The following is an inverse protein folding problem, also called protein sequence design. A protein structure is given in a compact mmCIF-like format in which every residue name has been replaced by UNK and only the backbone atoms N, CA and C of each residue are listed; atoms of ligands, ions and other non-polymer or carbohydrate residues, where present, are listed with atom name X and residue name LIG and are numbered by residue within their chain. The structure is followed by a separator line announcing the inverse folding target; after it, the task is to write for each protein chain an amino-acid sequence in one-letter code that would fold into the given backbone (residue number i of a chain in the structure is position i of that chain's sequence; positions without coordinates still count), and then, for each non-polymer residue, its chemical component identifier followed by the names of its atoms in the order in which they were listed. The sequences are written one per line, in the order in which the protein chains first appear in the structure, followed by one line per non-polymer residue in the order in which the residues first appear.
data_IF_733361318745
#
_entry.id   IF_733361318745
#
_cell.length_a   1.000
_cell.length_b   1.000
_cell.length_c   1.000
_cell.angle_alpha   90.00
_cell.angle_beta   90.00
_cell.angle_gamma   90.00
#
_symmetry.space_group_name_H-M   'P 1'
#
loop_
_entity.id
_entity.type
_entity.pdbx_description
1 polymer ?
#
# COMPACT_ATOMS: atom_id res chain seq x y z
N UNK A 1 21.25 -30.96 -10.23
CA UNK A 1 21.11 -30.79 -11.52
C UNK A 1 20.12 -30.41 -12.14
N UNK A 2 18.80 -29.82 -11.32
CA UNK A 2 17.07 -29.94 -11.66
C UNK A 2 16.60 -28.84 -11.84
N UNK A 3 17.50 -27.80 -11.03
CA UNK A 3 17.30 -26.31 -10.13
C UNK A 3 17.60 -25.28 -11.03
N UNK A 4 17.78 -25.42 -12.51
CA UNK A 4 18.28 -24.31 -13.31
C UNK A 4 17.38 -24.14 -14.99
N UNK A 5 16.08 -24.68 -14.86
CA UNK A 5 15.31 -24.83 -16.16
C UNK A 5 14.45 -23.85 -16.18
N UNK A 6 14.18 -22.87 -15.16
CA UNK A 6 12.92 -21.97 -14.66
C UNK A 6 13.51 -20.42 -14.67
N UNK A 7 13.44 -19.73 -15.92
CA UNK A 7 13.60 -18.52 -16.77
C UNK A 7 14.08 -18.63 -17.98
N UNK A 8 13.38 -19.39 -19.02
CA UNK A 8 13.47 -19.23 -20.40
C UNK A 8 12.33 -18.18 -21.17
N UNK A 9 11.80 -17.57 -20.32
CA UNK A 9 10.55 -16.50 -21.16
C UNK A 9 11.15 -15.04 -20.52
N UNK A 10 11.60 -13.97 -21.82
CA UNK A 10 11.77 -12.68 -21.49
C UNK A 10 10.45 -12.09 -21.56
N UNK A 11 10.72 -11.15 -20.24
CA UNK A 11 9.66 -9.66 -20.08
C UNK A 11 10.08 -8.37 -20.63
N UNK A 12 9.78 -7.77 -21.28
CA UNK A 12 9.95 -6.60 -21.49
C UNK A 12 8.71 -5.31 -20.94
N UNK A 13 9.22 -4.47 -20.11
CA UNK A 13 8.54 -3.62 -19.61
C UNK A 13 8.84 -2.33 -20.30
N UNK A 14 7.52 -2.02 -21.44
CA UNK A 14 7.15 -0.55 -22.05
C UNK A 14 6.88 0.49 -20.99
N UNK A 15 7.95 1.45 -20.46
CA UNK A 15 7.60 2.45 -19.32
C UNK A 15 6.90 4.01 -20.11
N UNK A 16 5.74 4.33 -20.30
CA UNK A 16 5.15 5.66 -20.31
C UNK A 16 5.75 6.77 -19.46
N UNK A 17 6.56 7.55 -19.79
CA UNK A 17 7.34 8.01 -18.67
C UNK A 17 6.99 9.96 -18.85
N UNK A 18 6.88 10.35 -17.86
CA UNK A 18 6.90 11.89 -17.50
C UNK A 18 7.21 12.51 -16.96
N UNK A 19 7.44 14.05 -16.66
CA UNK A 19 7.50 15.42 -16.09
C UNK A 19 8.75 15.09 -15.24
N UNK A 20 9.17 14.23 -14.23
CA UNK A 20 9.93 14.09 -13.00
C UNK A 20 10.98 12.91 -13.51
N UNK A 21 12.49 13.28 -13.69
CA UNK A 21 13.58 12.16 -14.25
C UNK A 21 13.85 12.01 -12.43
N UNK A 22 13.63 12.13 -11.55
CA UNK A 22 13.82 11.66 -10.20
C UNK A 22 12.98 10.52 -9.80
N UNK A 23 11.55 10.74 -10.40
CA UNK A 23 10.64 9.42 -10.05
C UNK A 23 10.84 8.46 -11.25
N UNK A 24 11.40 8.78 -12.56
CA UNK A 24 11.79 7.82 -13.52
C UNK A 24 13.35 7.03 -12.83
N UNK A 25 14.10 7.61 -12.22
CA UNK A 25 15.27 6.68 -11.79
C UNK A 25 14.78 5.87 -10.77
N UNK A 26 14.06 6.71 -10.05
CA UNK A 26 13.19 5.39 -9.19
C UNK A 26 12.84 4.14 -9.44
N UNK A 27 11.72 4.55 -10.15
CA UNK A 27 11.04 3.47 -11.35
C UNK A 27 12.00 2.34 -11.62
N UNK A 28 13.27 2.99 -12.68
CA UNK A 28 13.93 1.83 -12.69
C UNK A 28 15.03 1.17 -12.01
N UNK A 29 15.48 2.06 -10.80
CA UNK A 29 15.89 1.06 -9.99
C UNK A 29 14.81 -0.14 -9.00
N UNK A 30 13.89 0.44 -8.66
CA UNK A 30 12.96 -0.71 -8.45
C UNK A 30 12.41 -1.81 -9.43
N UNK A 31 12.65 -1.75 -10.52
CA UNK A 31 12.62 -2.39 -11.70
C UNK A 31 13.30 -3.33 -11.61
N UNK A 32 14.78 -3.26 -11.55
CA UNK A 32 15.86 -3.86 -11.93
C UNK A 32 16.22 -4.53 -10.32
N UNK A 33 15.54 -3.97 -9.09
CA UNK A 33 15.43 -4.72 -7.68
C UNK A 33 14.50 -6.01 -7.67
N UNK A 34 13.18 -6.07 -8.43
CA UNK A 34 12.10 -6.56 -7.98
C UNK A 34 12.03 -7.73 -9.21
N UNK A 35 11.97 -7.22 -10.95
CA UNK A 35 12.02 -7.93 -11.93
C UNK A 35 13.37 -7.70 -12.66
N UNK A 36 14.59 -8.50 -11.59
CA UNK A 36 15.65 -8.82 -12.77
C UNK A 36 16.36 -9.38 -13.77
N UNK A 37 15.45 -9.93 -14.40
CA UNK A 37 15.48 -10.52 -15.37
C UNK A 37 14.82 -9.97 -16.62
N UNK A 38 14.43 -8.89 -16.35
CA UNK A 38 13.14 -8.17 -17.25
C UNK A 38 13.96 -7.31 -17.89
N UNK A 39 14.13 -6.90 -19.03
CA UNK A 39 14.37 -5.79 -19.82
C UNK A 39 13.36 -4.62 -19.81
N UNK A 40 13.65 -3.64 -20.12
CA UNK A 40 13.13 -1.87 -19.49
C UNK A 40 12.90 -1.41 -20.84
N UNK A 41 11.82 -0.38 -21.76
CA UNK A 41 12.30 0.21 -22.94
C UNK A 41 11.52 1.00 -21.80
N UNK A 42 11.81 2.54 -22.86
CA UNK A 42 11.33 4.07 -22.32
C UNK A 42 10.70 4.69 -23.46
N UNK A 43 9.49 5.17 -23.06
CA UNK A 43 8.92 6.04 -24.23
C UNK A 43 8.76 7.98 -23.65
N UNK A 44 9.58 8.90 -23.90
CA UNK A 44 9.10 9.98 -23.19
C UNK A 44 8.25 10.60 -23.53
N UNK A 45 6.97 10.48 -22.94
CA UNK A 45 5.73 11.58 -23.08
C UNK A 45 5.65 12.68 -22.74
N UNK A 46 6.64 13.06 -22.20
CA UNK A 46 6.77 14.23 -21.42
C UNK A 46 7.07 15.49 -22.16
N UNK A 47 6.74 16.52 -21.37
CA UNK A 47 7.73 17.95 -21.74
C UNK A 47 9.39 18.05 -22.01
N UNK A 48 9.93 17.32 -21.78
CA UNK A 48 11.26 17.26 -21.08
C UNK A 48 11.83 16.60 -22.12
N UNK A 49 12.21 16.76 -23.16
CA UNK A 49 13.10 16.20 -23.91
C UNK A 49 14.21 15.08 -23.82
N UNK A 50 15.00 16.13 -22.59
CA UNK A 50 16.34 15.29 -22.26
C UNK A 50 15.67 14.56 -21.01
N UNK A 51 14.29 13.95 -20.48
CA UNK A 51 13.72 13.01 -19.37
C UNK A 51 14.42 12.06 -19.49
N UNK A 52 15.03 11.57 -20.21
CA UNK A 52 15.10 9.60 -20.66
C UNK A 52 16.81 9.96 -21.22
N UNK A 53 17.54 11.42 -21.12
CA UNK A 53 18.92 11.17 -21.77
C UNK A 53 19.70 10.18 -20.66
N UNK A 54 20.85 9.73 -21.23
CA UNK A 54 21.38 9.19 -20.35
C UNK A 54 21.33 8.04 -19.16
N UNK A 55 20.07 7.77 -18.96
CA UNK A 55 19.58 7.10 -18.22
C UNK A 55 19.99 5.59 -18.54
N UNK A 56 20.42 4.97 -19.62
CA UNK A 56 21.15 3.78 -19.67
C UNK A 56 20.31 2.97 -19.95
N UNK A 57 18.78 2.82 -20.35
CA UNK A 57 18.18 2.37 -20.97
C UNK A 57 17.78 2.68 -22.61
N UNK A 58 17.42 1.73 -23.26
CA UNK A 58 16.97 1.58 -24.46
C UNK A 58 15.25 2.83 -24.79
N UNK A 59 15.41 3.81 -25.61
CA UNK A 59 14.33 4.82 -25.65
C UNK A 59 13.89 4.85 -26.66
N UNK A 60 12.37 4.96 -26.80
CA UNK A 60 12.31 4.38 -28.06
C UNK A 60 12.08 5.98 -29.16
N UNK A 61 12.71 5.67 -30.17
CA UNK A 61 13.15 7.02 -31.37
C UNK A 61 12.21 7.99 -31.56
N UNK A 62 10.64 7.02 -31.64
CA UNK A 62 9.26 8.44 -31.74
C UNK A 62 8.58 9.27 -30.65
N UNK A 63 9.46 8.96 -29.44
CA UNK A 63 8.62 9.64 -28.35
C UNK A 63 8.92 10.95 -28.67
N UNK A 64 7.38 11.38 -28.31
CA UNK A 64 7.44 12.84 -27.82
C UNK A 64 6.25 12.98 -27.10
N UNK A 65 5.90 14.37 -26.58
CA UNK A 65 5.09 14.71 -25.89
C UNK A 65 3.90 13.99 -26.24
N UNK A 66 3.48 13.54 -25.15
CA UNK A 66 1.69 12.99 -25.32
C UNK A 66 0.29 13.97 -24.26
N UNK A 67 -0.81 13.91 -24.95
CA UNK A 67 -1.23 14.59 -23.99
C UNK A 67 -1.65 13.34 -23.35
N UNK A 68 -2.58 14.32 -21.86
CA UNK A 68 -3.32 13.72 -20.54
C UNK A 68 -4.13 13.05 -21.33
N UNK A 69 -4.63 11.53 -20.70
CA UNK A 69 -5.63 10.71 -21.25
C UNK A 69 -5.54 10.54 -22.59
N UNK A 70 -4.34 10.75 -23.85
CA UNK A 70 -4.70 10.44 -24.98
C UNK A 70 -3.64 9.88 -25.31
N UNK A 71 -2.82 8.59 -24.82
CA UNK A 71 -1.44 8.70 -24.80
C UNK A 71 -1.53 7.13 -25.73
N UNK A 72 -2.75 6.08 -26.00
CA UNK A 72 -2.64 5.10 -26.37
C UNK A 72 -1.10 4.61 -27.76
N UNK A 73 -1.02 5.74 -28.27
CA UNK A 73 -0.13 5.46 -29.42
C UNK A 73 1.20 5.14 -29.01
N UNK A 74 1.97 5.41 -27.99
CA UNK A 74 3.21 5.44 -27.48
C UNK A 74 3.42 4.16 -27.59
N UNK A 75 2.47 2.62 -27.24
CA UNK A 75 2.42 1.40 -26.84
C UNK A 75 2.36 0.62 -28.49
N UNK A 76 1.65 1.05 -29.73
CA UNK A 76 1.76 1.03 -30.76
C UNK A 76 2.76 0.95 -31.54
N UNK A 77 3.75 2.03 -31.15
CA UNK A 77 5.17 2.62 -31.80
C UNK A 77 5.95 1.80 -31.73
N UNK A 78 6.16 1.35 -29.72
CA UNK A 78 6.72 0.76 -29.02
C UNK A 78 7.01 -0.60 -29.64
N UNK A 79 5.84 -1.31 -29.61
CA UNK A 79 5.58 -2.40 -30.26
C UNK A 79 6.25 -2.43 -31.77
N UNK A 80 5.97 -1.76 -32.63
CA UNK A 80 6.88 -1.22 -34.37
C UNK A 80 8.41 -1.76 -33.72
N UNK A 81 8.63 -0.14 -32.97
CA UNK A 81 10.38 -0.02 -32.80
C UNK A 81 10.84 -1.47 -32.37
N UNK A 82 10.21 -2.15 -30.89
CA UNK A 82 10.83 -3.40 -30.75
C UNK A 82 10.92 -4.70 -32.01
N UNK A 83 10.13 -4.82 -33.14
CA UNK A 83 9.97 -5.63 -33.87
C UNK A 83 11.11 -5.02 -34.98
N UNK A 84 11.22 -3.65 -35.00
CA UNK A 84 12.46 -3.20 -36.56
C UNK A 84 13.52 -3.73 -35.68
N UNK A 85 14.09 -3.69 -34.79
CA UNK A 85 15.09 -3.92 -34.28
C UNK A 85 15.48 -5.63 -33.64
N UNK A 86 14.65 -6.14 -34.15
CA UNK A 86 14.46 -7.75 -33.75
C UNK A 86 14.56 -8.23 -32.33
N UNK A 87 14.33 -6.90 -31.43
CA UNK A 87 14.23 -7.17 -29.40
C UNK A 87 13.78 -8.17 -29.49
N UNK A 88 14.52 -8.56 -28.27
CA UNK A 88 14.30 -10.38 -27.73
C UNK A 88 13.80 -10.18 -26.46
N UNK A 89 12.52 -10.64 -26.89
CA UNK A 89 11.40 -10.39 -25.62
C UNK A 89 10.52 -11.75 -26.22
N UNK A 90 9.80 -12.10 -25.09
CA UNK A 90 8.30 -13.18 -25.23
C UNK A 90 6.72 -12.47 -24.98
N UNK A 91 7.41 -11.51 -23.72
CA UNK A 91 6.51 -10.92 -23.44
C UNK A 91 6.57 -9.22 -23.08
N UNK A 92 5.69 -8.30 -23.40
CA UNK A 92 5.73 -6.83 -23.70
C UNK A 92 4.73 -6.32 -22.63
N UNK A 93 4.79 -5.50 -21.33
CA UNK A 93 4.32 -5.26 -20.43
C UNK A 93 4.24 -3.51 -20.59
N UNK A 94 2.73 -3.01 -20.47
CA UNK A 94 2.72 -1.62 -20.54
C UNK A 94 2.77 -1.15 -19.39
N UNK A 95 3.68 -0.21 -18.35
CA UNK A 95 3.60 0.61 -17.19
C UNK A 95 3.21 1.89 -17.49
N UNK A 96 3.14 2.74 -16.15
CA UNK A 96 3.21 3.98 -16.02
C UNK A 96 3.82 4.54 -15.41
N UNK A 97 4.67 5.71 -15.02
CA UNK A 97 5.76 6.15 -14.12
C UNK A 97 5.34 6.42 -12.65
N UNK A 98 4.14 6.37 -12.37
CA UNK A 98 3.21 5.70 -11.18
C UNK A 98 3.06 4.52 -10.45
N UNK A 99 3.77 3.22 -11.31
CA UNK A 99 3.83 2.40 -10.92
C UNK A 99 4.75 2.07 -10.10
N UNK A 100 4.76 1.03 -9.22
CA UNK A 100 5.93 0.70 -8.30
C UNK A 100 5.72 -1.12 -8.21
N UNK A 101 7.18 -2.21 -8.21
CA UNK A 101 7.35 -2.87 -7.24
C UNK A 101 7.19 -2.62 -6.11
N UNK A 102 6.61 -3.62 -5.27
CA UNK A 102 6.30 -4.09 -3.82
C UNK A 102 6.87 -5.51 -3.37
N UNK A 103 6.66 -6.30 -4.24
CA UNK A 103 7.38 -7.76 -3.79
C UNK A 103 7.90 -8.39 -5.13
N UNK A 104 8.92 -9.34 -4.62
CA UNK A 104 9.50 -9.92 -5.70
C UNK A 104 8.09 -11.01 -6.05
N UNK A 105 8.18 -11.66 -7.39
CA UNK A 105 7.84 -13.24 -7.64
C UNK A 105 6.96 -12.67 -9.00
N UNK A 106 6.41 -11.29 -9.06
CA UNK A 106 6.10 -10.68 -10.27
C UNK A 106 6.06 -11.59 -12.43
N UNK A 107 7.72 -11.89 -12.15
CA UNK A 107 8.20 -12.07 -13.39
C UNK A 107 8.28 -13.73 -13.81
N UNK A 108 7.84 -14.33 -12.20
CA UNK A 108 7.25 -15.62 -12.60
C UNK A 108 5.62 -15.86 -12.13
N UNK A 109 5.08 -15.26 -12.16
CA UNK A 109 3.28 -14.78 -11.59
C UNK A 109 2.76 -14.62 -13.46
N UNK A 110 3.80 -13.32 -14.21
CA UNK A 110 3.72 -13.09 -15.25
C UNK A 110 3.90 -14.65 -16.06
N UNK A 111 4.73 -15.48 -16.37
CA UNK A 111 4.99 -16.55 -17.05
C UNK A 111 4.50 -17.79 -16.53
N UNK A 112 3.67 -17.92 -15.30
CA UNK A 112 2.58 -18.67 -15.19
C UNK A 112 1.50 -18.22 -15.94
N UNK A 113 0.96 -17.01 -15.47
CA UNK A 113 -0.02 -17.03 -15.93
C UNK A 113 -0.32 -16.42 -17.72
N UNK A 114 0.30 -16.33 -18.23
CA UNK A 114 0.65 -16.32 -19.53
C UNK A 114 1.26 -17.36 -20.00
N UNK A 115 1.11 -18.65 -19.79
CA UNK A 115 1.23 -20.02 -20.06
C UNK A 115 0.30 -20.51 -21.49
N UNK A 116 0.76 -20.23 -22.48
CA UNK A 116 -0.56 -20.74 -23.48
C UNK A 116 -1.48 -19.32 -23.95
N UNK A 117 -0.92 -18.18 -23.70
CA UNK A 117 -1.87 -17.37 -23.77
C UNK A 117 -1.03 -16.33 -24.44
N UNK A 118 -1.73 -14.88 -25.33
CA UNK A 118 -1.27 -14.27 -25.97
C UNK A 118 -1.73 -12.69 -25.34
N UNK A 119 -2.75 -12.81 -24.20
CA UNK A 119 -3.05 -11.40 -24.11
C UNK A 119 -3.55 -11.68 -22.64
N UNK A 120 -3.28 -10.95 -21.30
CA UNK A 120 -4.25 -10.74 -19.84
C UNK A 120 -3.63 -9.46 -20.19
N UNK A 121 -5.16 -8.73 -19.11
CA UNK A 121 -4.98 -7.41 -18.67
C UNK A 121 -5.90 -7.42 -17.54
N UNK A 122 -5.40 -6.24 -16.80
CA UNK A 122 -6.08 -5.80 -15.58
C UNK A 122 -7.67 -5.37 -15.59
N UNK A 123 -8.47 -5.69 -14.95
CA UNK A 123 -9.86 -5.58 -15.14
C UNK A 123 -10.29 -6.00 -16.56
N UNK A 124 -10.03 -6.98 -17.20
CA UNK A 124 -10.51 -7.07 -18.60
C UNK A 124 -11.94 -7.55 -18.81
N UNK A 125 -12.83 -6.84 -19.09
CA UNK A 125 -14.37 -7.37 -19.49
C UNK A 125 -14.66 -6.91 -20.16
N UNK A 126 -16.01 -6.96 -20.51
CA UNK A 126 -17.01 -6.20 -21.40
C UNK A 126 -17.43 -4.72 -20.03
N UNK A 127 -17.05 -3.61 -20.60
CA UNK A 127 -17.25 -2.36 -19.66
C UNK A 127 -18.91 -2.34 -19.61
N UNK A 128 -19.20 -1.36 -17.98
CA UNK A 128 -21.06 -0.88 -18.39
C UNK A 128 -20.87 -0.05 -19.09
N UNK A 129 -22.46 0.46 -19.37
CA UNK A 129 -22.83 1.69 -20.35
C UNK A 129 -22.15 2.86 -20.05
N UNK A 130 -21.68 3.13 -18.65
CA UNK A 130 -21.28 4.28 -18.00
C UNK A 130 -20.29 4.05 -17.91
N UNK A 131 -19.21 3.42 -18.51
CA UNK A 131 -17.68 3.72 -18.21
C UNK A 131 -17.54 4.78 -19.50
N UNK A 132 -16.90 5.50 -18.36
CA UNK A 132 -15.86 7.01 -19.60
C UNK A 132 -15.41 7.16 -20.79
N UNK A 133 -14.50 5.62 -20.75
CA UNK A 133 -13.90 5.52 -21.72
C UNK A 133 -14.44 5.19 -23.15
N UNK A 134 -15.43 4.12 -22.46
CA UNK A 134 -16.43 3.46 -23.47
C UNK A 134 -17.08 5.12 -23.84
N UNK A 135 -17.90 6.16 -23.63
CA UNK A 135 -18.47 6.80 -23.75
C UNK A 135 -17.93 8.00 -24.67
N UNK A 136 -16.22 8.03 -24.44
CA UNK A 136 -15.82 8.74 -25.27
C UNK A 136 -15.36 8.34 -26.52
N UNK A 137 -15.19 6.75 -26.34
CA UNK A 137 -15.21 6.31 -27.81
C UNK A 137 -16.38 6.18 -29.08
N UNK A 138 -17.30 5.92 -28.20
CA UNK A 138 -19.01 6.35 -29.12
C UNK A 138 -18.84 7.46 -29.28
N UNK A 139 -18.56 8.17 -29.28
CA UNK A 139 -18.16 9.91 -29.20
C UNK A 139 -17.73 9.72 -30.67
N UNK A 140 -16.78 9.13 -30.55
CA UNK A 140 -15.98 8.92 -32.46
C UNK A 140 -16.45 7.06 -32.95
N UNK A 141 -17.23 7.04 -32.71
CA UNK A 141 -17.76 5.85 -33.64
C UNK A 141 -17.44 5.99 -35.06
N UNK A 142 -17.72 6.23 -35.52
CA UNK A 142 -17.48 6.57 -36.88
C UNK A 142 -16.17 6.23 -37.41
N UNK A 143 -15.02 7.12 -36.10
CA UNK A 143 -13.44 6.90 -36.38
C UNK A 143 -13.12 5.15 -36.33
N UNK A 144 -14.00 4.59 -35.48
CA UNK A 144 -13.40 3.09 -34.63
C UNK A 144 -14.13 2.31 -35.26
N UNK A 145 -15.42 2.19 -35.40
CA UNK A 145 -16.37 1.19 -36.10
C UNK A 145 -15.55 0.59 -37.35
N UNK A 146 -14.53 1.06 -38.71
CA UNK A 146 -13.49 -0.34 -39.19
C UNK A 146 -12.91 -1.02 -38.41
N UNK A 147 -12.50 -0.46 -37.15
CA UNK A 147 -11.28 -1.58 -36.33
C UNK A 147 -12.11 -2.50 -35.97
N UNK A 148 -12.99 -1.58 -34.90
CA UNK A 148 -13.83 -2.97 -33.76
C UNK A 148 -15.15 -3.48 -34.17
N UNK A 149 -15.50 -2.85 -35.59
CA UNK A 149 -16.64 -3.05 -36.01
C UNK A 149 -17.94 -2.66 -35.30
N UNK A 150 -19.15 -4.16 -34.55
CA UNK A 150 -20.06 -3.87 -33.78
C UNK A 150 -19.59 -4.20 -32.50
N UNK A 151 -20.49 -3.63 -31.45
CA UNK A 151 -20.56 -3.89 -29.87
C UNK A 151 -20.75 -5.12 -29.96
N UNK A 152 -20.40 -5.51 -29.00
CA UNK A 152 -19.67 -4.99 -27.64
C UNK A 152 -17.90 -5.23 -27.96
N UNK A 153 -17.98 -3.59 -27.11
CA UNK A 153 -16.19 -3.16 -27.08
C UNK A 153 -15.80 -3.96 -25.49
N UNK A 154 -14.27 -4.38 -25.66
CA UNK A 154 -14.12 -4.82 -24.12
C UNK A 154 -12.98 -3.36 -23.61
N UNK A 155 -12.82 -3.74 -22.37
CA UNK A 155 -12.18 -2.83 -21.47
C UNK A 155 -11.11 -3.73 -21.07
N UNK A 156 -9.82 -2.81 -20.94
CA UNK A 156 -8.83 -3.51 -19.97
C UNK A 156 -8.32 -2.20 -19.07
N UNK A 157 -7.48 -1.91 -18.09
CA UNK A 157 -7.13 -1.06 -17.60
C UNK A 157 -5.65 -0.96 -18.33
N UNK A 158 -5.17 0.58 -18.72
CA UNK A 158 -4.26 0.01 -19.32
C UNK A 158 -2.86 -0.09 -18.69
N UNK A 159 -2.08 0.25 -17.81
CA UNK A 159 -1.03 -0.18 -16.63
C UNK A 159 -1.57 -1.45 -16.61
N UNK A 160 -0.61 -2.33 -17.06
CA UNK A 160 -0.49 -3.89 -16.53
C UNK A 160 -0.67 -4.89 -17.79
N UNK A 161 -1.04 -4.15 -18.89
CA UNK A 161 -1.83 -5.15 -20.24
C UNK A 161 -0.47 -6.18 -20.25
N UNK A 162 -0.47 -7.47 -21.13
CA UNK A 162 0.37 -8.11 -21.02
C UNK A 162 -0.21 -8.64 -22.60
N UNK A 163 1.23 -8.62 -23.67
CA UNK A 163 1.12 -8.58 -24.91
C UNK A 163 2.64 -10.05 -25.09
N UNK A 164 1.71 -11.41 -25.73
CA UNK A 164 3.35 -12.26 -26.45
C UNK A 164 3.16 -11.48 -27.22
N UNK A 165 4.50 -11.89 -28.29
CA UNK A 165 5.19 -11.32 -28.95
C UNK A 165 4.49 -11.99 -29.95
N UNK A 166 3.77 -13.13 -30.24
CA UNK A 166 3.00 -13.05 -30.91
C UNK A 166 1.62 -11.81 -31.57
N UNK A 167 1.17 -11.84 -30.31
CA UNK A 167 0.22 -10.71 -30.48
C UNK A 167 0.49 -9.77 -31.08
N UNK A 168 1.75 -9.25 -30.29
CA UNK A 168 2.98 -7.71 -30.84
C UNK A 168 2.61 -8.23 -32.77
N UNK A 169 3.41 -9.30 -33.01
CA UNK A 169 2.94 -9.32 -34.56
C UNK A 169 1.92 -8.91 -35.37
N UNK A 170 0.64 -10.13 -34.42
CA UNK A 170 -0.70 -9.89 -35.35
C UNK A 170 -0.86 -8.07 -35.15
N UNK A 171 -0.98 -7.18 -34.50
CA UNK A 171 -1.10 -5.75 -34.31
C UNK A 171 -0.39 -5.13 -35.64
N UNK A 172 1.13 -5.41 -35.69
CA UNK A 172 2.05 -5.00 -36.56
C UNK A 172 1.97 -5.37 -37.90
N UNK A 173 1.40 -7.02 -38.36
CA UNK A 173 1.08 -7.42 -39.73
C UNK A 173 -0.34 -7.63 -40.31
N UNK A 174 -1.52 -6.81 -39.27
CA UNK A 174 -2.64 -6.82 -39.65
C UNK A 174 -2.82 -5.93 -40.88
N UNK A 175 -3.84 -5.94 -42.04
CA UNK A 175 -3.51 -5.46 -42.97
C UNK A 175 -4.57 -4.16 -42.47
N UNK A 176 -4.90 -3.64 -41.01
CA UNK A 176 -5.63 -2.70 -40.46
C UNK A 176 -4.87 -2.11 -39.56
N UNK A 177 -3.17 -2.49 -39.89
CA UNK A 177 -2.31 -1.84 -38.82
C UNK A 177 -1.89 -0.18 -39.31
N UNK A 178 -2.37 0.41 -40.86
CA UNK A 178 -2.98 1.69 -41.01
C UNK A 178 -3.43 2.08 -40.62
N UNK A 179 -4.58 1.50 -40.80
CA UNK A 179 -6.25 2.39 -39.99
C UNK A 179 -5.73 2.24 -38.49
N UNK A 180 -5.40 1.48 -37.94
CA UNK A 180 -5.42 1.57 -36.37
C UNK A 180 -4.39 2.97 -35.98
N UNK A 181 -3.12 2.80 -36.86
CA UNK A 181 -2.02 3.85 -36.21
C UNK A 181 -2.77 5.41 -36.89
N UNK A 182 -3.60 5.35 -38.11
CA UNK A 182 -4.03 6.70 -38.39
C UNK A 182 -5.35 6.92 -37.30
N UNK A 183 -5.88 5.97 -36.96
CA UNK A 183 -7.00 6.23 -35.93
C UNK A 183 -6.46 7.05 -34.28
N UNK A 184 -5.51 6.56 -33.88
CA UNK A 184 -4.53 6.67 -33.06
C UNK A 184 -3.76 7.94 -33.18
N UNK A 185 -3.84 8.57 -34.42
CA UNK A 185 -2.69 9.95 -33.73
C UNK A 185 -4.18 10.83 -34.27
N UNK A 186 -5.12 10.30 -35.08
CA UNK A 186 -6.34 11.47 -34.97
C UNK A 186 -7.84 11.47 -33.58
N UNK A 187 -7.49 10.53 -32.67
CA UNK A 187 -8.38 10.22 -31.90
C UNK A 187 -7.77 11.37 -31.11
N UNK A 188 -9.52 11.67 -29.55
CA UNK A 188 -9.48 12.69 -28.69
C UNK A 188 -9.98 11.83 -27.43
N UNK A 189 -10.41 10.20 -27.64
CA UNK A 189 -11.00 10.13 -27.06
C UNK A 189 -9.86 9.95 -25.67
N UNK A 190 -10.14 10.26 -24.46
CA UNK A 190 -9.74 9.91 -23.07
C UNK A 190 -10.07 8.33 -22.82
N UNK A 191 -8.55 7.70 -22.64
CA UNK A 191 -8.91 6.37 -22.30
C UNK A 191 -8.86 5.19 -23.36
N UNK A 192 -8.41 5.46 -24.50
CA UNK A 192 -8.82 4.70 -25.70
C UNK A 192 -7.83 3.89 -25.46
N UNK A 193 -6.59 3.59 -25.17
CA UNK A 193 -5.86 2.47 -24.66
C UNK A 193 -6.03 1.74 -23.96
N UNK A 194 -7.84 1.85 -22.47
CA UNK A 194 -8.36 1.08 -21.84
C UNK A 194 -9.19 -0.04 -22.91
N UNK A 195 -9.38 0.63 -23.95
CA UNK A 195 -10.83 0.17 -25.14
C UNK A 195 -9.86 -0.79 -26.38
N UNK A 196 -8.77 0.20 -27.20
CA UNK A 196 -8.78 -0.14 -28.38
C UNK A 196 -7.56 -1.79 -28.61
N UNK A 197 -6.61 -1.62 -27.63
CA UNK A 197 -5.88 -2.87 -27.42
C UNK A 197 -6.55 -4.18 -27.25
N UNK A 198 -7.34 -4.29 -26.03
CA UNK A 198 -8.21 -5.96 -25.79
C UNK A 198 -9.53 -5.86 -26.85
N UNK A 199 -9.82 -4.40 -27.41
CA UNK A 199 -10.98 -4.73 -28.27
C UNK A 199 -10.03 -5.48 -29.77
N UNK A 200 -9.28 -4.79 -30.09
CA UNK A 200 -8.31 -5.78 -31.19
C UNK A 200 -8.06 -6.84 -31.13
N UNK A 201 -7.21 -6.87 -29.99
CA UNK A 201 -6.82 -8.25 -29.45
C UNK A 201 -8.49 -9.42 -29.74
N UNK A 202 -9.66 -9.13 -29.24
CA UNK A 202 -10.73 -9.67 -29.11
C UNK A 202 -10.76 -10.17 -30.76
N UNK A 203 -10.99 -9.07 -31.78
CA UNK A 203 -11.31 -8.93 -33.18
C UNK A 203 -10.21 -9.90 -33.87
N UNK A 204 -9.04 -9.79 -33.06
CA UNK A 204 -8.23 -11.15 -34.05
C UNK A 204 -8.19 -12.53 -34.23
N UNK A 205 -9.30 -12.83 -33.00
CA UNK A 205 -10.14 -14.41 -32.42
C UNK A 205 -8.84 -14.49 -31.51
N UNK A 206 -8.20 -13.92 -30.53
CA UNK A 206 -7.30 -14.01 -29.65
C UNK A 206 -8.53 -13.59 -28.11
N UNK A 207 -8.07 -14.82 -27.20
CA UNK A 207 -9.03 -15.16 -25.81
C UNK A 207 -8.54 -14.07 -25.10
N UNK A 208 -9.23 -13.51 -24.62
CA UNK A 208 -8.92 -12.24 -23.29
C UNK A 208 -8.65 -13.28 -22.13
N UNK A 209 -7.84 -12.71 -20.79
CA UNK A 209 -7.55 -13.11 -19.63
C UNK A 209 -7.49 -12.29 -18.99
N UNK A 210 -8.50 -11.83 -18.08
CA UNK A 210 -7.95 -10.96 -16.64
C UNK A 210 -6.67 -11.43 -15.71
N UNK A 211 -6.44 -10.34 -14.88
CA UNK A 211 -5.62 -10.98 -14.04
C UNK A 211 -6.53 -11.33 -12.95
N UNK A 212 -6.14 -12.50 -11.90
CA UNK A 212 -6.48 -12.23 -10.78
C UNK A 212 -6.47 -11.73 -9.73
N UNK A 213 -7.84 -11.38 -8.85
CA UNK A 213 -8.30 -10.21 -8.70
C UNK A 213 -7.11 -10.24 -7.39
N UNK A 214 -6.51 -11.29 -7.07
CA UNK A 214 -5.02 -11.30 -5.92
C UNK A 214 -4.41 -10.97 -6.08
N UNK A 215 -3.95 -10.35 -7.70
CA UNK A 215 -2.77 -9.54 -7.85
C UNK A 215 -3.27 -8.00 -8.83
N UNK A 216 -4.78 -8.02 -9.30
CA UNK A 216 -5.13 -6.71 -10.22
C UNK A 216 -5.85 -5.66 -9.87
N UNK A 217 -6.46 -6.14 -8.71
CA UNK A 217 -7.03 -4.93 -7.30
C UNK A 217 -6.40 -3.87 -6.80
N UNK A 218 -5.18 -4.72 -6.91
CA UNK A 218 -3.18 -3.74 -6.58
C UNK A 218 -3.17 -2.39 -7.91
N UNK A 219 -3.89 -2.59 -9.10
CA UNK A 219 -3.33 -1.74 -10.30
C UNK A 219 -4.80 -0.98 -10.34
N UNK A 220 -5.07 0.07 -9.79
CA UNK A 220 -6.25 1.06 -10.17
C UNK A 220 -5.77 2.46 -10.84
N UNK A 221 -6.98 3.38 -11.28
CA UNK A 221 -7.10 4.52 -11.71
C UNK A 221 -6.79 5.25 -10.67
N UNK A 222 -7.74 5.16 -9.56
CA UNK A 222 -7.49 6.34 -8.83
C UNK A 222 -8.38 5.40 -7.32
N UNK A 223 -8.39 5.77 -6.07
CA UNK A 223 -7.78 6.42 -5.19
C UNK A 223 -5.82 5.95 -5.58
N UNK A 224 -4.90 6.91 -5.20
CA UNK A 224 -3.09 6.22 -4.95
C UNK A 224 -3.43 5.62 -4.13
N UNK A 225 -2.24 4.50 -3.65
CA UNK A 225 -1.94 3.91 -2.80
C UNK A 225 -1.29 4.57 -1.72
N UNK A 226 -2.00 4.86 -0.17
CA UNK A 226 -1.60 5.20 0.72
C UNK A 226 -0.48 3.81 1.64
N UNK A 227 0.31 4.75 2.08
CA UNK A 227 1.70 3.72 2.71
C UNK A 227 0.65 2.79 4.00
N UNK A 228 -0.45 3.46 4.59
CA UNK A 228 -0.78 2.25 5.46
C UNK A 228 -1.79 0.94 4.76
N UNK A 229 -2.18 1.13 4.07
CA UNK A 229 -3.04 0.44 2.60
C UNK A 229 -1.56 -0.61 2.13
N UNK A 230 -0.74 -0.21 1.45
CA UNK A 230 0.53 -0.51 1.10
C UNK A 230 1.07 -1.69 2.02
N UNK A 231 1.21 -1.38 3.24
CA UNK A 231 1.71 -2.21 4.11
C UNK A 231 0.72 -3.58 4.56
N UNK A 232 -0.75 -3.06 5.01
CA UNK A 232 -1.51 -3.69 5.09
C UNK A 232 -2.14 -4.96 4.20
N UNK A 233 -1.77 -4.30 3.20
CA UNK A 233 -1.40 -5.23 1.65
C UNK A 233 -0.77 -6.21 1.51
N UNK A 234 0.61 -5.98 1.54
CA UNK A 234 1.35 -6.41 2.11
C UNK A 234 1.91 -7.59 3.25
N UNK A 235 1.61 -7.28 4.35
CA UNK A 235 1.21 -8.15 4.82
C UNK A 235 0.05 -9.30 4.76
N UNK A 236 -0.87 -9.21 4.35
CA UNK A 236 -2.37 -9.96 3.57
C UNK A 236 -1.71 -10.73 2.89
N UNK A 237 -1.97 -10.27 1.29
CA UNK A 237 -1.43 -10.91 0.25
C UNK A 237 0.05 -10.75 -0.20
N UNK A 238 0.42 -12.37 -0.60
CA UNK A 238 1.21 -12.74 -1.14
C UNK A 238 1.64 -12.47 -1.99
N UNK A 239 0.61 -11.92 -3.04
CA UNK A 239 0.41 -11.38 -4.72
C UNK A 239 0.54 -10.49 -5.02
N UNK A 240 0.72 -9.14 -4.20
CA UNK A 240 0.85 -7.91 -4.01
C UNK A 240 1.96 -7.81 -5.12
N UNK A 241 2.31 -7.52 -5.85
CA UNK A 241 3.70 -7.66 -6.75
C UNK A 241 3.67 -6.40 -7.31
N UNK A 242 3.02 -5.70 -7.73
CA UNK A 242 2.63 -4.49 -8.49
C UNK A 242 1.87 -3.61 -7.84
N UNK A 243 2.09 -2.31 -7.61
CA UNK A 243 1.00 -1.54 -6.97
C UNK A 243 1.38 -0.26 -7.92
N UNK A 244 -0.51 0.22 -8.13
CA UNK A 244 -0.40 1.51 -9.55
C UNK A 244 -2.06 2.21 -8.61
N UNK A 245 -2.19 3.28 -8.51
CA UNK A 245 -0.65 4.31 -8.73
C UNK A 245 -0.63 4.85 -7.15
N UNK A 246 1.01 5.15 -7.47
CA UNK A 246 1.76 5.36 -6.28
C UNK A 246 1.79 6.92 -6.58
N UNK A 247 2.20 8.06 -6.04
CA UNK A 247 2.31 9.48 -6.61
C UNK A 247 3.68 9.67 -6.97
N UNK A 248 4.05 10.62 -8.42
CA UNK A 248 5.23 10.59 -8.59
C UNK A 248 5.51 12.01 -8.13
N UNK A 249 5.76 11.71 -6.79
CA UNK A 249 6.54 12.59 -5.66
C UNK A 249 7.32 11.64 -4.80
N UNK A 250 8.43 11.68 -4.99
CA UNK A 250 9.59 11.17 -4.42
C UNK A 250 9.94 11.51 -2.38
N UNK A 251 8.59 12.70 -2.27
CA UNK A 251 8.70 12.95 -0.94
C UNK A 251 6.89 12.03 -0.30
N UNK A 252 6.60 11.14 -1.48
CA UNK A 252 4.84 10.48 -0.98
C UNK A 252 5.85 9.37 0.11
N UNK A 253 4.65 9.24 1.16
CA UNK A 253 5.30 8.45 2.25
C UNK A 253 5.52 6.85 1.57
N UNK A 254 4.37 6.33 0.53
CA UNK A 254 4.42 4.71 -0.04
C UNK A 254 6.04 4.69 -0.83
N UNK A 255 5.98 5.54 -1.52
CA UNK A 255 7.20 5.75 -2.80
C UNK A 255 8.28 5.71 -2.11
N UNK A 256 8.70 6.98 -0.54
CA UNK A 256 9.55 6.57 -0.26
C UNK A 256 9.92 5.49 0.68
N UNK A 257 8.84 4.78 0.98
CA UNK A 257 8.72 3.72 2.03
C UNK A 257 9.08 2.27 1.06
N UNK A 258 8.56 2.38 -0.16
CA UNK A 258 8.98 0.86 -1.40
C UNK A 258 10.41 1.26 -1.67
N UNK A 259 10.98 2.46 -1.64
CA UNK A 259 12.36 2.87 -2.54
C UNK A 259 13.20 2.37 -0.90
N UNK A 260 13.09 2.81 0.34
CA UNK A 260 14.01 2.71 1.36
C UNK A 260 13.90 1.01 1.48
N UNK A 261 12.91 0.60 1.39
CA UNK A 261 12.88 -1.00 1.22
C UNK A 261 14.11 -1.75 -0.10
N UNK A 262 13.97 -1.30 -1.06
CA UNK A 262 14.97 -1.50 -2.05
C UNK A 262 16.47 -0.99 -1.44
N UNK A 263 16.94 0.28 -0.50
CA UNK A 263 17.99 0.36 -0.28
C UNK A 263 18.67 -0.34 1.11
N UNK A 264 18.08 -1.43 1.85
CA UNK A 264 17.97 -2.16 2.97
C UNK A 264 18.28 -3.30 2.65
N UNK A 265 18.14 -4.25 1.56
CA UNK A 265 18.73 -5.46 1.21
C UNK A 265 18.01 -6.39 2.73
N UNK A 266 16.62 -5.88 3.00
CA UNK A 266 15.81 -6.98 3.78
C UNK A 266 15.42 -7.74 3.15
N UNK A 267 15.38 -7.99 1.93
CA UNK A 267 14.74 -9.17 0.89
C UNK A 267 15.25 -10.00 0.41
N UNK A 268 16.42 -10.07 0.66
CA UNK A 268 17.36 -11.71 0.33
C UNK A 268 18.08 -12.41 1.64
N UNK A 269 17.20 -12.39 2.96
CA UNK A 269 17.70 -13.24 4.27
C UNK A 269 17.09 -13.07 5.28
N UNK A 270 16.34 -13.84 5.03
CA UNK A 270 15.12 -14.28 6.15
C UNK A 270 15.60 -14.17 7.69
N UNK A 271 16.59 -14.40 7.82
CA UNK A 271 17.28 -14.56 9.51
C UNK A 271 17.40 -12.46 9.25
N UNK A 272 17.43 -11.80 8.54
CA UNK A 272 17.65 -10.50 8.04
C UNK A 272 16.43 -9.84 8.14
N UNK A 273 15.48 -10.15 7.92
CA UNK A 273 14.09 -10.06 8.45
C UNK A 273 13.60 -10.31 9.35
N UNK A 274 13.60 -11.39 9.74
CA UNK A 274 13.38 -11.97 11.20
C UNK A 274 14.32 -10.84 12.08
N UNK A 275 15.21 -10.98 11.85
CA UNK A 275 16.33 -9.83 12.66
C UNK A 275 15.86 -8.76 12.60
N UNK A 276 15.62 -8.11 11.78
CA UNK A 276 14.90 -6.29 11.65
C UNK A 276 13.67 -6.01 12.21
N UNK A 277 12.38 -6.71 12.00
CA UNK A 277 11.30 -6.99 12.34
C UNK A 277 11.57 -7.75 14.20
N UNK A 278 12.46 -8.63 14.37
CA UNK A 278 12.65 -9.07 15.90
C UNK A 278 13.23 -7.92 16.65
N UNK A 279 14.54 -7.20 15.83
CA UNK A 279 15.75 -6.00 16.67
C UNK A 279 14.98 -4.84 16.58
N UNK A 280 14.46 -4.55 16.01
CA UNK A 280 13.99 -3.08 15.63
C UNK A 280 12.88 -2.72 15.83
N UNK A 281 11.45 -3.27 14.35
CA UNK A 281 10.16 -3.15 14.51
C UNK A 281 9.48 -3.89 15.48
N UNK A 282 9.76 -4.98 16.33
CA UNK A 282 9.31 -5.83 17.69
C UNK A 282 8.16 -6.53 16.56
N UNK A 283 7.57 -7.34 17.85
CA UNK A 283 6.15 -8.17 17.38
C UNK A 283 4.74 -7.19 17.41
N UNK A 284 4.89 -6.33 18.06
CA UNK A 284 3.61 -5.28 18.19
C UNK A 284 4.17 -3.93 17.47
N UNK A 285 3.91 -3.44 16.19
CA UNK A 285 4.12 -2.20 16.03
C UNK A 285 2.96 -1.56 15.60
N UNK A 286 2.67 -0.18 16.61
CA UNK A 286 1.95 0.76 16.73
C UNK A 286 2.01 1.78 16.05
N UNK A 287 1.23 2.24 15.64
CA UNK A 287 1.40 3.67 15.09
C UNK A 287 0.47 5.18 15.43
N UNK A 288 1.23 6.22 15.83
CA UNK A 288 1.19 7.51 15.95
C UNK A 288 0.92 8.57 14.90
N UNK A 289 -0.19 9.09 14.67
CA UNK A 289 -0.45 10.58 13.31
C UNK A 289 -0.77 11.54 14.02
N UNK A 290 0.13 12.48 14.25
CA UNK A 290 0.32 13.74 15.02
C UNK A 290 0.67 15.03 14.23
N UNK A 291 -0.60 16.15 14.34
CA UNK A 291 -0.56 17.49 14.09
C UNK A 291 -0.20 18.25 14.15
N UNK A 292 1.10 18.74 14.18
CA UNK A 292 2.10 19.65 14.97
C UNK A 292 2.23 21.28 14.31
N UNK A 293 2.21 22.42 14.79
CA UNK A 293 2.50 23.18 14.09
C UNK A 293 3.08 23.68 12.66
N UNK A 294 4.24 22.71 12.40
CA UNK A 294 4.97 22.56 11.42
C UNK A 294 4.14 21.41 10.45
N UNK A 295 3.59 21.09 10.60
CA UNK A 295 2.79 19.86 9.89
C UNK A 295 2.40 18.67 10.20
N UNK A 296 1.92 17.28 10.01
CA UNK A 296 1.79 16.32 10.34
C UNK A 296 3.07 15.17 10.68
N UNK A 297 3.26 15.22 11.90
CA UNK A 297 4.35 14.19 12.02
C UNK A 297 3.57 12.78 11.90
N UNK A 298 4.58 11.59 11.52
CA UNK A 298 4.38 10.18 12.16
C UNK A 298 5.41 9.38 12.98
N UNK A 299 4.67 9.13 14.20
CA UNK A 299 5.89 8.41 14.78
C UNK A 299 5.42 6.56 15.11
N UNK A 300 6.17 5.50 15.20
CA UNK A 300 6.32 4.43 15.04
C UNK A 300 6.60 4.14 16.59
N UNK A 301 5.83 3.35 17.08
CA UNK A 301 6.39 2.41 18.45
C UNK A 301 6.51 1.02 18.28
N UNK A 302 7.31 0.47 18.90
CA UNK A 302 7.53 -1.27 19.24
C UNK A 302 7.74 -1.75 20.54
N UNK A 303 7.51 -2.83 20.95
CA UNK A 303 7.91 -3.89 21.56
C UNK A 303 8.74 -4.87 21.08
N UNK A 304 10.23 -5.14 21.47
CA UNK A 304 11.10 -6.23 21.48
C UNK A 304 11.27 -6.64 22.91
N UNK A 305 11.13 -7.91 22.94
CA UNK A 305 11.52 -8.92 24.31
C UNK A 305 12.87 -8.82 24.73
N UNK A 306 13.55 -8.20 23.33
CA UNK A 306 15.06 -8.17 23.90
C UNK A 306 15.52 -6.69 23.69
N UNK A 307 14.88 -6.28 23.02
CA UNK A 307 15.23 -4.71 23.43
C UNK A 307 14.45 -3.53 24.12
N UNK A 308 13.40 -3.70 24.46
CA UNK A 308 11.83 -2.92 25.12
C UNK A 308 11.82 -2.32 23.83
N UNK A 309 11.27 -0.89 24.61
CA UNK A 309 10.37 -0.43 23.55
C UNK A 309 11.36 0.46 22.53
N UNK A 310 11.11 0.63 21.40
CA UNK A 310 11.81 1.44 20.29
C UNK A 310 10.52 2.30 19.51
N UNK A 311 11.25 3.72 19.64
CA UNK A 311 10.43 4.31 18.39
C UNK A 311 10.98 5.07 17.25
N UNK A 312 10.53 5.53 16.32
CA UNK A 312 10.84 6.35 15.21
C UNK A 312 10.42 7.34 14.59
N UNK A 313 10.61 8.53 14.33
CA UNK A 313 9.49 9.64 14.03
C UNK A 313 10.27 10.21 12.64
N UNK A 314 8.97 10.58 12.08
CA UNK A 314 9.18 11.39 10.64
C UNK A 314 9.89 13.06 11.05
N UNK A 315 10.72 13.32 10.55
CA UNK A 315 10.74 14.56 10.44
C UNK A 315 10.97 15.30 8.94
N UNK A 316 10.44 16.41 8.94
CA UNK A 316 10.29 17.14 7.99
C UNK A 316 11.17 18.09 7.83
N UNK A 317 12.04 18.19 6.76
CA UNK A 317 13.10 19.39 6.31
C UNK A 317 12.15 20.66 5.43
N UNK A 318 13.05 21.02 4.95
CA UNK A 318 12.79 22.23 3.82
C UNK A 318 11.93 21.63 2.53
N UNK A 319 12.94 20.08 2.21
CA UNK A 319 12.67 19.61 0.93
C UNK A 319 12.65 18.29 1.14
N UNK A 320 12.39 17.19 2.23
CA UNK A 320 12.14 16.36 2.64
C UNK A 320 11.66 15.62 3.45
N UNK A 321 10.93 14.44 3.68
CA UNK A 321 10.67 13.97 4.97
C UNK A 321 11.30 12.33 5.09
N UNK A 322 12.06 12.20 6.27
CA UNK A 322 12.55 11.28 6.50
C UNK A 322 12.18 10.74 8.11
N UNK A 323 12.40 8.88 7.95
CA UNK A 323 11.91 8.47 9.17
C UNK A 323 13.46 8.06 9.59
N UNK A 324 13.75 8.68 11.02
CA UNK A 324 14.76 8.53 12.10
C UNK A 324 14.71 7.64 13.25
N UNK A 325 15.56 6.76 13.32
CA UNK A 325 15.42 5.53 14.64
C UNK A 325 16.04 4.68 13.92
N UNK A 326 15.55 3.33 14.86
CA UNK A 326 15.16 3.07 16.02
C UNK A 326 15.85 4.26 17.55
N UNK A 327 15.53 4.66 18.25
CA UNK A 327 15.42 5.21 19.44
C UNK A 327 14.93 4.16 20.39
N UNK A 328 15.83 3.40 21.14
CA UNK A 328 15.18 2.76 22.24
C UNK A 328 15.07 3.53 23.87
N UNK A 329 13.75 2.84 24.18
CA UNK A 329 13.93 3.28 25.60
C UNK A 329 12.87 2.47 26.14
N UNK A 330 13.01 2.61 27.63
CA UNK A 330 12.48 1.42 28.33
C UNK A 330 13.50 0.54 28.73
N UNK A 331 13.28 -0.22 29.51
CA UNK A 331 14.21 -1.42 29.81
C UNK A 331 13.29 -2.72 30.19
N UNK A 332 12.01 -2.70 30.35
CA UNK A 332 10.74 -3.59 30.45
C UNK A 332 10.94 -4.59 29.46
N UNK A 333 10.15 -5.77 29.73
CA UNK A 333 9.92 -6.73 28.79
C UNK A 333 8.42 -6.11 28.19
N UNK A 334 8.01 -5.52 27.46
CA UNK A 334 6.76 -5.43 26.91
C UNK A 334 6.18 -6.25 26.04
N UNK A 335 5.20 -6.72 26.92
CA UNK A 335 4.32 -8.28 26.17
C UNK A 335 2.94 -7.72 25.08
N UNK A 336 2.67 -6.69 25.69
CA UNK A 336 1.29 -5.59 24.66
C UNK A 336 1.54 -4.60 25.33
N UNK A 337 1.03 -3.72 24.25
CA UNK A 337 0.84 -2.26 24.46
C UNK A 337 -0.39 -1.72 23.50
N UNK A 338 -0.62 -0.42 24.22
CA UNK A 338 -1.20 0.45 23.51
C UNK A 338 -0.94 1.69 23.67
N UNK A 339 -0.93 2.63 23.03
CA UNK A 339 -0.01 4.21 22.98
C UNK A 339 -1.29 5.60 22.43
N UNK A 340 -1.05 6.68 22.80
CA UNK A 340 -2.05 7.62 22.16
C UNK A 340 -1.30 8.87 22.15
N UNK A 341 -1.21 10.17 21.51
CA UNK A 341 -1.67 11.30 21.73
C UNK A 341 -2.37 12.06 22.65
N UNK A 342 -1.71 12.79 23.62
CA UNK A 342 -2.86 13.42 24.41
C UNK A 342 -2.88 14.85 23.43
N UNK A 343 -3.86 16.17 24.34
CA UNK A 343 -4.15 17.19 24.33
C UNK A 343 -3.05 17.87 24.73
N UNK A 344 -2.45 17.54 25.63
CA UNK A 344 -0.95 18.27 25.84
C UNK A 344 0.45 17.80 24.79
N UNK A 345 -0.23 16.86 24.09
CA UNK A 345 1.52 16.92 23.00
C UNK A 345 1.95 15.80 23.33
N UNK A 346 1.68 14.94 24.44
CA UNK A 346 2.37 13.90 24.93
C UNK A 346 2.42 12.78 24.22
N UNK A 347 3.01 11.91 24.19
CA UNK A 347 2.89 10.20 23.19
C UNK A 347 2.33 9.46 24.88
N UNK A 348 1.98 8.68 25.20
CA UNK A 348 1.26 7.90 26.19
C UNK A 348 1.57 6.71 25.88
N UNK A 349 1.72 5.52 26.82
CA UNK A 349 1.81 4.22 26.56
C UNK A 349 1.70 3.54 27.95
N UNK A 350 0.70 2.44 27.44
CA UNK A 350 0.55 1.22 28.62
C UNK A 350 0.54 -0.29 27.73
N UNK A 351 1.73 -0.20 29.27
CA UNK A 351 2.36 -1.67 28.52
C UNK A 351 2.04 -2.71 29.48
N UNK A 352 2.09 -3.70 29.12
CA UNK A 352 1.81 -4.96 29.91
C UNK A 352 3.51 -6.37 30.21
N UNK A 353 3.55 -6.09 31.34
CA UNK A 353 4.66 -6.75 31.75
C UNK A 353 4.50 -7.83 32.70
N UNK A 354 4.67 -9.03 31.89
CA UNK A 354 4.06 -10.56 32.81
C UNK A 354 2.98 -9.71 32.97
N UNK A 355 2.27 -10.03 34.12
CA UNK A 355 0.68 -9.82 34.79
C UNK A 355 0.69 -8.31 35.54
N UNK A 356 1.86 -7.45 35.11
CA UNK A 356 1.70 -5.84 35.56
C UNK A 356 1.47 -5.24 34.57
N UNK A 357 0.79 -4.02 34.95
CA UNK A 357 0.63 -2.51 33.86
C UNK A 357 1.66 -1.78 34.07
N UNK A 358 2.25 -1.23 33.26
CA UNK A 358 3.19 -0.14 33.44
C UNK A 358 3.01 0.87 32.35
N UNK A 359 3.26 2.54 32.93
CA UNK A 359 3.01 3.56 31.75
C UNK A 359 4.90 4.44 31.76
N UNK A 360 4.62 4.50 30.30
CA UNK A 360 5.71 5.14 30.01
C UNK A 360 5.09 6.45 29.03
N UNK A 361 5.77 7.81 29.58
CA UNK A 361 5.18 8.62 28.29
C UNK A 361 6.56 9.23 27.97
N UNK A 362 6.33 9.98 26.88
CA UNK A 362 7.36 11.26 26.28
C UNK A 362 7.01 12.61 26.02
N UNK A 363 7.48 13.21 26.86
CA UNK A 363 7.53 14.63 26.95
C UNK A 363 7.60 15.33 25.96
N UNK A 364 6.69 15.86 25.18
CA UNK A 364 6.79 17.49 23.63
C UNK A 364 7.73 18.22 23.35
N UNK A 365 8.03 18.79 24.80
CA UNK A 365 8.70 20.03 25.11
C UNK A 365 10.19 19.20 25.08
N UNK A 366 11.02 18.27 26.13
CA UNK A 366 12.10 17.98 25.59
C UNK A 366 12.37 16.81 24.71
N UNK A 367 11.70 15.99 24.43
CA UNK A 367 11.76 14.77 23.63
C UNK A 367 11.90 13.54 24.84
N UNK A 368 12.23 13.57 25.77
CA UNK A 368 12.48 12.14 26.89
C UNK A 368 11.48 12.05 27.35
N UNK A 369 11.89 10.72 27.57
CA UNK A 369 11.09 9.03 27.88
C UNK A 369 11.13 9.24 29.31
N UNK A 370 9.60 9.17 30.19
CA UNK A 370 9.77 8.65 31.77
C UNK A 370 8.81 7.57 31.67
N UNK A 371 8.84 7.17 32.53
CA UNK A 371 8.42 5.75 33.19
C UNK A 371 7.48 6.01 34.50
N UNK A 372 5.94 5.78 35.05
CA UNK A 372 5.66 6.14 35.93
C UNK A 372 5.58 4.63 36.93
N UNK A 373 5.57 4.82 38.12
CA UNK A 373 4.95 3.48 38.87
C UNK A 373 4.35 2.65 38.45
N UNK A 374 4.15 1.46 38.73
CA UNK A 374 3.64 0.00 38.13
C UNK A 374 1.83 0.62 38.35
N UNK A 375 0.94 0.46 37.36
CA UNK A 375 -0.56 0.80 37.89
C UNK A 375 -1.05 -0.12 38.35
N UNK A 376 -1.38 -1.52 37.41
CA UNK A 376 -1.89 -2.68 38.12
C UNK A 376 -0.85 -3.71 38.00
N UNK A 377 -1.42 -5.01 39.16
CA UNK A 377 -0.94 -6.45 39.11
C UNK A 377 -2.21 -7.26 38.84
N UNK A 378 -2.51 -8.54 38.06
CA UNK A 378 -3.19 -9.48 37.71
C UNK A 378 -3.63 -9.43 36.70
N UNK A 379 -3.28 -8.98 35.29
CA UNK A 379 -3.68 -8.51 34.19
C UNK A 379 -2.92 -9.32 33.09
N UNK A 380 -3.79 -9.88 31.95
CA UNK A 380 -3.09 -10.72 31.14
C UNK A 380 -3.92 -9.68 29.57
N UNK A 381 -3.72 -9.86 28.23
CA UNK A 381 -4.25 -10.13 27.04
C UNK A 381 -3.45 -8.08 26.44
N UNK A 382 -3.78 -7.91 26.00
CA UNK A 382 -3.76 -6.17 25.24
C UNK A 382 -4.04 -5.33 25.96
N UNK A 383 -3.84 -4.39 26.82
CA UNK A 383 -4.38 -3.49 27.32
C UNK A 383 -4.88 -2.38 26.46
N UNK A 384 -5.94 -1.60 26.85
CA UNK A 384 -6.40 -0.43 25.78
C UNK A 384 -6.27 0.82 26.44
N UNK A 385 -5.87 2.10 26.05
CA UNK A 385 -5.72 3.12 27.05
C UNK A 385 -6.84 4.52 25.62
N UNK A 386 -7.18 5.23 26.50
CA UNK A 386 -7.56 6.73 25.85
C UNK A 386 -7.38 7.89 26.73
N UNK A 387 -7.45 8.73 26.29
CA UNK A 387 -7.94 10.33 26.81
C UNK A 387 -9.33 10.19 26.54
N UNK A 388 -10.44 10.75 27.76
CA UNK A 388 -10.99 11.09 27.32
C UNK A 388 -11.80 12.20 26.77
N UNK A 389 -12.82 12.53 26.67
CA UNK A 389 -13.44 14.29 26.74
C UNK A 389 -13.50 15.22 27.89
N UNK A 390 -13.43 14.52 29.03
CA UNK A 390 -12.77 15.27 30.60
C UNK A 390 -11.35 15.34 30.68
N UNK A 391 -10.33 14.82 29.79
CA UNK A 391 -9.07 15.10 30.05
C UNK A 391 -8.01 13.97 30.90
N UNK A 392 -9.29 13.00 31.40
CA UNK A 392 -8.58 11.43 31.99
C UNK A 392 -8.12 10.85 31.39
N UNK A 393 -6.89 9.88 31.74
CA UNK A 393 -6.64 8.70 31.21
C UNK A 393 -7.86 7.51 31.73
N UNK A 394 -8.05 6.93 30.93
CA UNK A 394 -9.22 5.85 30.98
C UNK A 394 -8.29 4.06 30.67
N UNK A 395 -7.99 3.44 31.21
CA UNK A 395 -7.13 2.38 30.94
C UNK A 395 -8.22 0.90 30.99
N UNK A 396 -8.54 -0.26 29.97
CA UNK A 396 -8.90 -1.61 30.39
C UNK A 396 -7.91 -2.77 29.86
N UNK A 397 -7.95 -3.65 31.00
CA UNK A 397 -7.10 -4.94 30.54
C UNK A 397 -8.08 -5.80 30.87
N UNK A 398 -7.54 -6.92 29.96
CA UNK A 398 -8.28 -8.65 30.43
C UNK A 398 -7.55 -8.57 31.95
N UNK A 399 -8.23 -9.53 33.41
CA UNK A 399 -7.72 -9.79 34.19
C UNK A 399 -7.70 -11.70 34.45
N UNK A 400 -6.46 -11.79 35.04
CA UNK A 400 -6.05 -13.47 34.72
C UNK A 400 -7.11 -14.22 35.66
N UNK A 401 -7.60 -13.29 36.36
CA UNK A 401 -8.95 -14.07 37.18
C UNK A 401 -10.15 -14.33 36.16
N UNK A 402 -10.30 -13.32 35.31
CA UNK A 402 -11.49 -13.62 34.57
C UNK A 402 -12.11 -12.13 34.78
N UNK A 403 -12.53 -11.98 32.89
CA UNK A 403 -13.05 -10.45 33.31
C UNK A 403 -12.42 -9.14 33.07
N UNK A 404 -12.94 -8.62 32.74
CA UNK A 404 -11.93 -7.19 32.75
C UNK A 404 -11.60 -6.01 33.58
N UNK A 405 -10.33 -5.53 34.11
CA UNK A 405 -10.41 -4.21 35.23
C UNK A 405 -10.59 -2.72 34.33
N UNK A 406 -10.87 -1.70 34.76
CA UNK A 406 -10.53 -0.26 34.03
C UNK A 406 -10.15 0.51 35.34
N UNK A 407 -9.27 0.76 34.86
CA UNK A 407 -8.44 1.91 35.43
C UNK A 407 -8.44 3.14 35.09
N UNK A 408 -8.62 4.25 35.69
CA UNK A 408 -8.48 5.73 35.23
C UNK A 408 -7.43 6.75 36.20
N UNK A 409 -7.56 7.55 35.65
CA UNK A 409 -6.25 8.97 35.91
C UNK A 409 -7.05 10.09 35.96
N UNK A 410 -6.99 10.56 36.75
CA UNK A 410 -6.88 12.72 36.46
C UNK A 410 -6.06 13.66 36.50
N UNK A 411 -6.04 13.65 35.41
CA UNK A 411 -4.75 14.29 34.41
C UNK A 411 -4.49 16.00 34.98
N UNK A 412 -5.82 16.33 35.98
CA UNK A 412 -6.04 18.03 36.15
C UNK A 412 -5.89 17.87 37.95
N UNK A 413 -5.45 16.68 38.23
CA UNK A 413 -4.91 16.70 39.86
C UNK A 413 -3.45 16.78 40.39
N UNK A 414 -2.66 17.21 41.31
CA UNK A 414 -1.69 17.51 41.33
C UNK A 414 -1.23 15.73 41.97
N UNK A 415 -1.79 15.31 41.92
CA UNK A 415 -1.01 14.00 42.71
C UNK A 415 -0.83 12.82 41.26
N UNK A 416 -1.40 13.00 40.08
CA UNK A 416 -1.70 12.27 39.17
C UNK A 416 -1.93 10.77 39.39
N UNK A 417 -2.66 10.12 40.52
CA UNK A 417 -3.20 9.19 41.08
C UNK A 417 -3.87 7.69 40.05
N UNK A 418 -3.55 7.17 39.82
CA UNK A 418 -4.19 5.86 39.06
C UNK A 418 -5.10 5.10 40.05
N UNK A 419 -6.42 5.43 39.48
CA UNK A 419 -7.93 4.20 40.50
C UNK A 419 -8.15 3.22 40.04
N UNK A 420 -8.41 2.39 40.50
CA UNK A 420 -9.36 0.89 40.16
C UNK A 420 -8.19 -0.20 40.75
N UNK A 421 -8.77 -1.33 40.14
CA UNK A 421 -9.91 -1.86 39.30
C UNK A 421 -11.37 -1.80 39.31
N UNK A 422 -12.14 -0.90 38.40
CA UNK A 422 -13.60 -1.52 38.55
C UNK A 422 -13.57 -2.87 37.56
N UNK A 423 -14.04 -4.05 38.45
CA UNK A 423 -14.27 -5.07 37.53
C UNK A 423 -15.59 -5.50 36.73
N UNK A 424 -15.33 -5.93 35.62
CA UNK A 424 -16.70 -5.82 34.76
C UNK A 424 -15.94 -7.04 33.97
N UNK A 425 -17.30 -7.72 33.41
CA UNK A 425 -17.54 -9.11 32.03
C UNK A 425 -16.96 -10.13 33.00
N UNK A 426 -17.81 -10.84 33.45
CA UNK A 426 -17.03 -12.27 33.78
C UNK A 426 -16.20 -13.14 33.11
N UNK A 427 -15.98 -12.97 31.65
CA UNK A 427 -15.90 -14.18 30.86
C UNK A 427 -14.35 -13.91 30.96
N UNK A 428 -13.36 -15.27 29.88
CA UNK A 428 -12.17 -14.77 30.12
C UNK A 428 -12.10 -14.29 28.36
N UNK A 429 -11.00 -12.85 28.31
CA UNK A 429 -10.96 -12.31 27.31
C UNK A 429 -9.76 -12.10 27.03
N UNK A 430 -8.99 -11.75 26.03
CA UNK A 430 -7.62 -11.62 25.70
C UNK A 430 -7.60 -10.46 24.57
N UNK A 431 -8.62 -9.83 24.02
CA UNK A 431 -8.17 -8.58 22.94
C UNK A 431 -9.33 -7.64 23.98
N UNK A 432 -9.46 -6.51 23.78
CA UNK A 432 -10.53 -5.56 24.28
C UNK A 432 -10.18 -4.08 23.21
N UNK A 433 -11.36 -3.27 23.24
CA UNK A 433 -11.50 -2.27 22.75
C UNK A 433 -12.30 -1.36 23.36
N UNK A 434 -11.57 -0.33 23.76
CA UNK A 434 -12.13 0.55 24.42
C UNK A 434 -12.02 2.19 23.55
N UNK A 435 -13.57 2.70 23.66
CA UNK A 435 -13.73 4.18 22.90
C UNK A 435 -14.69 4.70 24.20
N UNK A 436 -14.90 6.33 23.75
CA UNK A 436 -15.96 7.18 24.53
C UNK A 436 -16.81 7.24 23.44
N UNK A 437 -17.85 7.05 23.52
CA UNK A 437 -19.05 7.08 22.42
C UNK A 437 -19.90 8.51 22.22
N UNK A 438 -20.46 8.95 21.68
CA UNK A 438 -21.26 10.07 20.65
C UNK A 438 -21.76 10.28 22.45
N UNK A 439 -22.36 9.89 23.67
CA UNK A 439 -22.82 10.34 24.33
C UNK A 439 -22.21 10.21 25.80
N UNK A 440 -20.83 10.41 25.40
CA UNK A 440 -19.38 10.74 25.91
C UNK A 440 -19.24 9.38 27.97
N UNK A 441 -19.69 8.57 26.93
CA UNK A 441 -19.78 7.08 28.19
C UNK A 441 -18.76 6.28 27.82
N UNK A 442 -18.07 5.94 28.16
CA UNK A 442 -17.15 4.63 28.10
C UNK A 442 -17.36 3.69 27.93
N UNK A 443 -17.12 3.00 26.20
CA UNK A 443 -17.98 2.03 25.90
C UNK A 443 -16.54 0.76 25.14
N UNK A 444 -16.84 -0.52 26.06
CA UNK A 444 -15.76 -1.68 26.03
C UNK A 444 -16.20 -2.56 25.06
N UNK A 445 -15.70 -2.76 24.06
CA UNK A 445 -16.17 -4.02 22.87
C UNK A 445 -14.93 -5.24 23.08
N UNK A 446 -15.50 -6.05 23.56
CA UNK A 446 -14.59 -7.18 23.35
C UNK A 446 -15.46 -8.88 22.13
N UNK A 447 -14.45 -9.75 21.64
CA UNK A 447 -14.73 -10.72 21.09
C UNK A 447 -15.13 -11.84 21.73
N UNK A 448 -15.72 -12.72 21.76
CA UNK A 448 -16.37 -13.82 22.15
C UNK A 448 -17.23 -15.02 21.35
N UNK A 449 -17.45 -16.01 21.56
CA UNK A 449 -17.46 -17.16 20.56
C UNK A 449 -19.27 -16.67 19.95
N UNK A 450 -19.58 -16.25 20.66
CA UNK A 450 -20.97 -15.64 19.92
C UNK A 450 -20.99 -14.60 19.02
N UNK A 451 -19.77 -13.90 18.85
CA UNK A 451 -19.65 -12.68 17.89
C UNK A 451 -19.11 -11.58 19.06
N UNK A 452 -19.21 -10.24 18.60
CA UNK A 452 -18.54 -9.21 19.38
C UNK A 452 -19.34 -8.99 20.39
N UNK A 453 -19.52 -8.51 21.52
CA UNK A 453 -20.15 -7.79 22.47
C UNK A 453 -19.85 -6.47 23.23
N UNK A 454 -20.46 -5.46 23.74
CA UNK A 454 -20.19 -4.40 24.33
C UNK A 454 -20.60 -4.24 25.75
N UNK A 455 -20.04 -3.51 26.42
CA UNK A 455 -20.23 -2.82 27.76
C UNK A 455 -20.33 -1.26 28.17
N UNK A 456 -21.29 -0.71 28.55
CA UNK A 456 -20.94 1.16 28.53
C UNK A 456 -21.40 0.89 30.09
N UNK A 457 -20.40 2.14 30.38
CA UNK A 457 -19.89 2.67 32.18
C UNK A 457 -21.26 3.72 31.89
N UNK A 458 -21.72 3.73 32.87
CA UNK A 458 -23.14 4.23 33.41
C UNK A 458 -22.57 5.57 33.77
N UNK A 459 -21.57 6.58 32.93
CA UNK A 459 -21.57 7.93 32.77
C UNK A 459 -22.03 8.82 33.58
N UNK A 460 -23.33 8.82 33.30
CA UNK A 460 -24.28 10.13 34.00
C UNK A 460 -24.70 9.59 35.16
N UNK A 461 -24.85 8.59 36.47
CA UNK A 461 -25.34 7.76 37.61
C UNK A 461 -24.17 7.07 38.49
N UNK A 462 -24.09 5.86 38.02
CA UNK A 462 -23.43 4.97 38.93
C UNK A 462 -21.99 5.13 38.42
N UNK A 463 -21.57 5.29 37.66
CA UNK A 463 -20.24 4.15 36.88
C UNK A 463 -20.07 3.57 37.11
N UNK A 464 -20.73 2.28 36.98
CA UNK A 464 -21.28 1.15 36.87
C UNK A 464 -20.88 0.38 35.35
N UNK A 465 -20.06 -0.58 35.15
CA UNK A 465 -20.16 -1.30 33.93
C UNK A 465 -21.68 -2.38 33.61
N UNK A 466 -22.24 -1.82 32.53
CA UNK A 466 -23.74 -2.31 32.41
C UNK A 466 -23.34 -3.03 30.72
N UNK A 467 -24.14 -4.20 30.83
CA UNK A 467 -23.43 -5.27 29.88
C UNK A 467 -23.55 -6.86 29.93
N UNK A 468 -23.06 -7.88 29.29
CA UNK A 468 -22.80 -7.30 28.51
C UNK A 468 -23.80 -7.47 27.36
N UNK A 469 -23.99 -6.83 25.84
CA UNK A 469 -24.83 -6.47 25.07
C UNK A 469 -24.47 -6.71 23.77
N UNK A 470 -25.44 -7.28 22.62
CA UNK A 470 -24.81 -8.00 21.70
C UNK A 470 -24.66 -6.30 20.87
#
# INVERSE_FOLDING_TARGET
MEELRAYSKKICFALLVHNNREVVLDLLDNIRCYCPNSAVVLYNGGDDPQLCHELGFPVCPTSRKLEYGVTAIYLLETMRWLEDIEYDYDYLINLDSDALFAREGYEQFIVSQMENKDYMGVDTRIPEDDFYCLIQVRKEYDLWKPLFGTEPFYKSFNVGQVFSRHLVQLFLNNEQYGDLLDNLNKTSSFGIDEIAYVTMTERFGVKLHAYPKTTGDFIRYRPHFPLDETLGQLYRNTSCYLIHPVPRDMGDETRAFVRSALKQHIQYNAKAQTCFLDTYIGKMPFFIRRKKSAGNTIEWLSASREKGLSYWKSVETHDNKHIYGPFTFGSDNIEAFTAIETHYGNIELIGRVGDSLVHYWRDEESEEWFKSPVIADGVKGTPVMIESSHGNFEVVAPLKKGGLGHWWRNNHHSDLTWTGPAVFGHDSYNRVILVENNANQLTTIVKTNGGYRYFVRDDANSLEWLGSYI
#
